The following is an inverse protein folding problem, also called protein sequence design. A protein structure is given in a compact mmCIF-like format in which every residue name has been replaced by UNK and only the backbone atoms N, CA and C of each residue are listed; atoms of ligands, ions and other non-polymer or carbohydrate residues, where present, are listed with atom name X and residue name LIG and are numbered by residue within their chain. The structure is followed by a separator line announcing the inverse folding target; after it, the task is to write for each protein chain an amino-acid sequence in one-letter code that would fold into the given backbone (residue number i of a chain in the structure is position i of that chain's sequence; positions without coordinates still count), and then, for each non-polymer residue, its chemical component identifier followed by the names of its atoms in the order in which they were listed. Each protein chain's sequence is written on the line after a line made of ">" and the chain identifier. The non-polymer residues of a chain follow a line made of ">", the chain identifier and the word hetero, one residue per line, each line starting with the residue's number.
data_IF_156453424218
#
_entry.id   IF_156453424218
#
_cell.length_a   1.000
_cell.length_b   1.000
_cell.length_c   1.000
_cell.angle_alpha   90.00
_cell.angle_beta   90.00
_cell.angle_gamma   90.00
#
_symmetry.space_group_name_H-M   'P 1'
#
loop_
_entity.id
_entity.type
_entity.pdbx_description
1 polymer ?
#
# COMPACT_ATOMS: atom_id res chain seq x y z
N UNK A 1 34.33 -1.32 -24.26
CA UNK A 1 33.32 -0.21 -24.48
C UNK A 1 32.48 0.32 -22.97
N UNK A 2 33.20 1.27 -22.90
CA UNK A 2 33.25 2.14 -21.61
C UNK A 2 31.75 3.75 -21.62
N UNK A 3 30.60 2.87 -21.21
CA UNK A 3 29.83 3.68 -21.20
C UNK A 3 29.54 5.10 -20.35
N UNK A 4 30.27 6.30 -20.25
CA UNK A 4 29.79 7.71 -19.67
C UNK A 4 28.54 7.46 -19.92
N UNK A 5 28.19 8.04 -18.34
CA UNK A 5 26.57 8.49 -18.46
C UNK A 5 26.81 10.69 -18.41
N UNK A 6 26.85 10.60 -19.13
CA UNK A 6 26.08 12.23 -19.63
C UNK A 6 25.24 12.76 -18.59
N UNK A 7 25.25 13.67 -17.48
CA UNK A 7 24.21 14.52 -17.26
C UNK A 7 23.67 15.89 -18.07
N UNK A 8 22.39 15.69 -18.71
CA UNK A 8 22.17 16.71 -19.43
C UNK A 8 21.58 17.54 -18.81
N UNK A 9 22.52 18.56 -18.35
CA UNK A 9 22.08 20.47 -18.08
C UNK A 9 20.94 21.00 -19.58
N UNK A 10 19.58 20.56 -18.82
CA UNK A 10 18.63 21.37 -19.67
C UNK A 10 18.04 22.03 -18.66
N UNK A 11 17.69 23.41 -18.88
CA UNK A 11 16.57 24.02 -18.14
C UNK A 11 14.93 24.10 -18.14
N UNK A 12 14.77 22.37 -17.95
CA UNK A 12 13.56 21.82 -17.94
C UNK A 12 13.24 21.73 -16.20
N UNK A 13 14.03 21.97 -15.41
CA UNK A 13 13.88 22.30 -13.97
C UNK A 13 13.37 23.58 -13.48
N UNK A 14 12.36 23.88 -14.23
CA UNK A 14 11.52 24.89 -13.83
C UNK A 14 10.21 24.12 -12.21
N UNK A 15 10.85 23.89 -11.86
CA UNK A 15 10.37 23.61 -10.12
C UNK A 15 9.52 25.13 -9.73
N UNK A 16 8.13 25.25 -10.17
CA UNK A 16 7.50 26.11 -9.58
C UNK A 16 6.71 25.29 -8.72
N UNK A 17 7.55 25.15 -7.48
CA UNK A 17 6.74 24.48 -6.30
C UNK A 17 7.00 25.10 -4.92
N UNK A 18 6.32 25.36 -4.32
CA UNK A 18 6.32 25.06 -2.91
C UNK A 18 6.94 24.41 -2.01
N UNK A 19 7.73 24.88 -0.85
CA UNK A 19 8.49 23.56 -0.63
C UNK A 19 8.20 22.43 -0.05
N UNK A 20 8.49 21.26 -0.67
CA UNK A 20 8.11 19.78 -0.31
C UNK A 20 8.80 19.36 0.47
N UNK A 21 8.22 18.02 1.17
CA UNK A 21 9.10 17.37 1.34
C UNK A 21 9.78 16.39 0.35
N UNK A 22 11.26 16.19 0.92
CA UNK A 22 11.72 15.47 0.04
C UNK A 22 11.61 13.91 0.29
N UNK A 23 11.43 13.07 -0.79
CA UNK A 23 11.72 11.33 -0.25
C UNK A 23 12.86 11.36 0.88
N UNK A 24 12.57 10.35 1.60
CA UNK A 24 13.88 10.23 2.39
C UNK A 24 14.75 9.35 1.87
N UNK A 25 15.00 8.70 1.15
CA UNK A 25 15.35 7.73 0.37
C UNK A 25 16.24 8.21 -0.76
N UNK A 26 15.38 8.32 -1.86
CA UNK A 26 15.76 9.26 -2.91
C UNK A 26 14.74 10.04 -3.76
N UNK A 27 15.16 10.84 -4.75
CA UNK A 27 13.71 11.56 -5.62
C UNK A 27 14.67 11.38 -6.96
N UNK A 28 13.66 10.61 -8.03
CA UNK A 28 13.75 10.44 -9.20
C UNK A 28 13.43 11.82 -10.14
N UNK A 29 13.53 12.64 -10.65
CA UNK A 29 13.35 13.60 -10.89
C UNK A 29 12.73 13.75 -12.25
N UNK A 30 11.34 15.01 -12.48
CA UNK A 30 10.98 14.89 -13.85
C UNK A 30 9.59 14.13 -13.68
N UNK A 31 9.57 12.76 -13.04
CA UNK A 31 8.08 12.35 -12.48
C UNK A 31 6.88 13.37 -12.07
N UNK A 32 5.68 12.70 -12.69
CA UNK A 32 4.93 13.67 -12.44
C UNK A 32 4.26 13.51 -11.06
N UNK A 33 4.08 14.32 -10.10
CA UNK A 33 3.75 14.10 -8.39
C UNK A 33 2.42 15.10 -7.98
N UNK A 34 1.75 14.18 -7.78
CA UNK A 34 0.57 14.53 -7.26
C UNK A 34 -0.39 14.36 -6.36
N UNK A 35 -0.96 14.56 -4.71
CA UNK A 35 -1.47 13.57 -4.23
C UNK A 35 -2.02 12.43 -4.47
N UNK A 36 -3.07 12.75 -6.07
CA UNK A 36 -3.78 11.86 -5.83
C UNK A 36 -3.93 11.47 -7.28
N UNK A 37 -3.78 10.05 -8.11
CA UNK A 37 -3.99 10.06 -9.54
C UNK A 37 -5.34 9.84 -9.60
N UNK A 38 -5.81 10.19 -10.89
CA UNK A 38 -6.31 9.79 -11.64
C UNK A 38 -7.07 8.40 -12.18
N UNK A 39 -7.76 7.26 -11.42
CA UNK A 39 -7.81 6.24 -11.38
C UNK A 39 -7.98 5.91 -13.20
N UNK A 40 -8.79 6.70 -13.66
CA UNK A 40 -9.52 6.29 -14.95
C UNK A 40 -8.15 6.00 -16.13
N UNK A 41 -6.82 6.81 -15.42
CA UNK A 41 -5.88 6.50 -16.22
C UNK A 41 -4.75 5.19 -16.04
N UNK A 42 -5.67 4.32 -14.88
CA UNK A 42 -4.97 3.01 -14.74
C UNK A 42 -6.10 1.80 -15.20
N UNK A 43 -6.30 1.01 -16.43
CA UNK A 43 -7.63 0.32 -16.61
C UNK A 43 -7.32 -1.02 -15.76
N UNK A 44 -6.58 -1.12 -15.34
CA UNK A 44 -6.14 -2.76 -14.41
C UNK A 44 -7.39 -2.12 -12.96
N UNK A 45 -7.28 -0.99 -12.60
CA UNK A 45 -8.26 -0.28 -11.56
C UNK A 45 -9.64 -0.88 -12.13
N UNK A 46 -10.00 -1.09 -12.87
CA UNK A 46 -11.57 -1.35 -13.36
C UNK A 46 -11.81 -3.06 -13.29
N UNK A 47 -10.53 -3.71 -13.35
CA UNK A 47 -10.55 -5.02 -13.19
C UNK A 47 -10.85 -5.57 -11.44
N UNK A 48 -9.62 -4.86 -10.80
CA UNK A 48 -9.53 -4.68 -9.68
C UNK A 48 -10.50 -4.60 -9.06
N UNK A 49 -11.56 -3.69 -9.15
CA UNK A 49 -13.36 -3.27 -8.90
C UNK A 49 -14.29 -4.62 -9.46
N UNK A 50 -14.12 -4.96 -10.31
CA UNK A 50 -14.96 -5.84 -10.90
C UNK A 50 -14.41 -7.40 -10.10
N UNK A 51 -13.66 -7.60 -9.43
CA UNK A 51 -13.70 -8.83 -8.83
C UNK A 51 -13.37 -8.53 -7.05
N UNK A 52 -13.88 -7.16 -6.61
CA UNK A 52 -14.20 -7.06 -5.38
C UNK A 52 -14.68 -8.24 -4.23
N UNK A 53 -15.75 -8.89 -4.32
CA UNK A 53 -16.36 -10.07 -3.40
C UNK A 53 -14.88 -11.26 -3.83
N UNK A 54 -15.13 -11.84 -4.85
CA UNK A 54 -14.09 -12.47 -4.77
C UNK A 54 -12.60 -12.23 -3.79
N UNK A 55 -11.84 -11.15 -3.44
CA UNK A 55 -11.15 -10.10 -3.44
C UNK A 55 -11.34 -10.84 -1.78
N UNK A 56 -12.39 -10.06 -1.62
CA UNK A 56 -12.88 -10.51 -0.11
C UNK A 56 -13.37 -11.31 0.39
N UNK A 57 -13.87 -12.35 -0.30
CA UNK A 57 -14.14 -14.14 0.38
C UNK A 57 -12.94 -14.36 0.19
N UNK A 58 -11.82 -14.56 -0.18
CA UNK A 58 -10.69 -14.83 0.17
C UNK A 58 -10.24 -14.82 1.01
N UNK A 59 -9.91 -13.03 1.19
CA UNK A 59 -9.49 -12.73 2.54
C UNK A 59 -10.31 -13.23 3.64
N UNK A 60 -11.77 -13.17 3.55
CA UNK A 60 -12.02 -13.34 4.79
C UNK A 60 -11.69 -14.80 5.24
N UNK A 61 -11.86 -15.83 4.18
CA UNK A 61 -11.62 -16.99 4.76
C UNK A 61 -9.97 -17.06 5.35
N UNK A 62 -9.19 -16.73 4.36
CA UNK A 62 -7.33 -16.69 5.13
C UNK A 62 -7.15 -15.77 6.49
N UNK A 63 -8.32 -14.99 6.79
CA UNK A 63 -8.25 -14.07 8.27
C UNK A 63 -8.89 -14.96 9.27
N UNK A 64 -9.87 -15.80 8.77
CA UNK A 64 -11.04 -16.80 9.98
C UNK A 64 -9.78 -18.02 9.73
N UNK A 65 -8.70 -18.13 9.00
CA UNK A 65 -7.56 -19.31 9.12
C UNK A 65 -6.79 -18.92 10.61
N UNK A 66 -6.55 -17.14 10.10
CA UNK A 66 -5.47 -16.49 10.86
C UNK A 66 -5.96 -16.86 12.17
N UNK A 67 -7.26 -16.46 12.68
CA UNK A 67 -8.12 -16.09 13.86
C UNK A 67 -7.91 -17.52 14.79
N UNK A 68 -8.05 -18.47 13.78
CA UNK A 68 -8.44 -20.47 14.35
C UNK A 68 -6.93 -20.45 14.79
N UNK A 69 -5.95 -20.10 13.92
CA UNK A 69 -4.93 -20.66 14.58
C UNK A 69 -4.11 -19.78 15.64
N UNK A 70 -4.48 -18.57 15.50
CA UNK A 70 -4.04 -17.77 16.99
C UNK A 70 -4.93 -18.27 17.92
N UNK A 71 -6.00 -18.79 18.19
CA UNK A 71 -6.41 -19.53 19.44
C UNK A 71 -6.16 -20.53 19.78
N UNK A 72 -5.41 -21.54 19.06
CA UNK A 72 -4.81 -22.63 19.54
C UNK A 72 -3.30 -22.73 20.08
N UNK A 73 -2.69 -21.28 20.40
CA UNK A 73 -1.12 -21.69 20.81
C UNK A 73 -0.84 -19.69 20.68
N UNK A 74 -0.53 -19.40 21.87
CA UNK A 74 -0.24 -17.92 22.56
C UNK A 74 0.90 -17.68 21.39
N UNK A 75 1.76 -18.72 20.94
CA UNK A 75 3.03 -18.59 20.08
C UNK A 75 2.83 -18.19 18.46
N UNK A 76 1.48 -18.37 18.70
CA UNK A 76 1.24 -18.34 16.77
C UNK A 76 0.02 -17.13 16.56
N UNK A 77 -0.51 -16.90 17.47
CA UNK A 77 -1.05 -15.75 18.35
C UNK A 77 0.02 -14.64 17.51
N UNK A 78 1.54 -14.42 17.80
CA UNK A 78 1.94 -13.18 17.30
C UNK A 78 2.38 -13.49 16.01
N UNK A 79 2.31 -14.65 14.88
CA UNK A 79 2.01 -14.39 13.62
C UNK A 79 0.86 -14.62 13.16
N UNK A 80 -0.31 -14.51 13.64
CA UNK A 80 -1.82 -13.86 12.99
C UNK A 80 -1.64 -12.93 12.16
N UNK A 81 -0.63 -12.06 12.33
CA UNK A 81 -0.11 -10.42 11.82
C UNK A 81 1.34 -10.73 10.98
N UNK A 82 1.74 -10.62 9.99
CA UNK A 82 3.07 -10.78 9.60
C UNK A 82 3.66 -8.87 9.80
N UNK A 83 2.56 -8.16 9.92
CA UNK A 83 3.46 -6.99 10.70
C UNK A 83 4.60 -7.04 11.59
N UNK A 84 6.09 -7.07 10.98
CA UNK A 84 6.47 -7.01 12.47
C UNK A 84 7.11 -4.91 12.88
N UNK A 85 7.36 -5.17 13.99
CA UNK A 85 7.57 -3.56 14.70
C UNK A 85 8.90 -3.43 14.67
N UNK A 86 10.15 -3.37 13.67
CA UNK A 86 11.20 -2.84 13.60
C UNK A 86 11.99 -1.69 13.78
N UNK A 87 12.32 -0.90 15.17
CA UNK A 87 12.44 0.03 15.62
C UNK A 87 11.61 1.53 14.92
N UNK A 88 11.93 2.97 15.28
CA UNK A 88 11.44 4.02 14.79
C UNK A 88 10.51 4.27 13.65
N UNK A 89 10.49 3.88 12.95
CA UNK A 89 9.09 3.56 11.23
C UNK A 89 7.82 3.09 12.05
N UNK A 90 7.96 1.85 12.47
CA UNK A 90 6.65 1.00 13.28
C UNK A 90 6.62 1.74 14.27
N UNK A 91 6.81 3.28 15.34
CA UNK A 91 5.57 3.49 15.91
C UNK A 91 5.31 4.61 15.50
N UNK A 92 4.73 4.88 14.27
CA UNK A 92 3.58 5.51 13.04
C UNK A 92 2.60 5.09 13.35
N UNK A 93 2.07 3.38 14.09
CA UNK A 93 0.86 3.47 14.15
C UNK A 93 0.28 3.57 15.63
N UNK A 94 -1.15 4.36 16.13
CA UNK A 94 -1.44 3.95 17.20
C UNK A 94 -2.97 2.95 17.03
N UNK A 95 -2.67 2.17 18.31
CA UNK A 95 -3.84 1.13 17.69
C UNK A 95 -3.21 0.11 17.54
N UNK A 96 -4.60 -0.96 17.03
CA UNK A 96 -3.84 -2.14 16.15
C UNK A 96 -3.74 -2.31 15.00
N UNK A 97 -2.88 -2.80 14.11
CA UNK A 97 -2.71 -2.65 12.94
C UNK A 97 -1.64 -4.11 12.18
N UNK A 98 -2.86 -5.21 11.41
CA UNK A 98 -2.07 -6.25 11.50
C UNK A 98 -2.11 -6.24 9.47
N UNK A 99 -0.69 -7.14 9.45
CA UNK A 99 -1.17 -7.21 7.63
C UNK A 99 -1.00 -8.68 7.35
N UNK A 100 -1.48 -9.21 6.26
CA UNK A 100 -1.47 -10.26 5.69
C UNK A 100 -0.88 -9.89 3.89
N UNK A 101 0.44 -10.21 3.83
CA UNK A 101 1.33 -10.13 2.80
C UNK A 101 1.24 -11.34 1.80
N UNK A 102 0.91 -10.76 0.35
CA UNK A 102 1.65 -11.41 -0.51
C UNK A 102 3.01 -11.01 -1.05
N UNK A 103 3.15 -9.83 -0.99
CA UNK A 103 4.81 -9.65 -1.28
C UNK A 103 5.54 -8.39 -0.38
N UNK A 104 6.48 -9.11 0.29
CA UNK A 104 7.43 -8.23 1.30
C UNK A 104 8.79 -7.85 0.94
N UNK A 105 8.83 -6.97 1.01
CA UNK A 105 10.42 -6.42 0.40
C UNK A 105 10.89 -6.96 -0.92
N UNK A 106 9.73 -7.20 -2.04
CA UNK A 106 9.59 -7.37 -3.25
C UNK A 106 9.69 -9.17 -3.42
N UNK A 107 9.24 -9.69 -2.03
CA UNK A 107 9.53 -11.25 -2.03
C UNK A 107 7.97 -11.99 -1.88
N UNK A 108 7.97 -12.87 -2.98
CA UNK A 108 6.75 -13.08 -3.04
C UNK A 108 6.60 -14.10 -2.21
N UNK A 109 5.30 -13.84 -1.01
CA UNK A 109 4.96 -15.50 0.31
C UNK A 109 4.53 -16.78 -0.77
N UNK A 110 4.68 -17.41 -1.13
CA UNK A 110 4.58 -18.94 -0.79
C UNK A 110 2.91 -19.11 -1.03
N UNK A 111 3.08 -18.98 0.58
CA UNK A 111 2.21 -19.43 1.21
C UNK A 111 0.57 -18.60 1.21
N UNK A 112 0.73 -17.54 0.77
CA UNK A 112 -0.45 -16.37 0.03
C UNK A 112 -1.66 -16.77 -0.84
N UNK A 113 -0.37 -17.26 -2.35
CA UNK A 113 -0.77 -17.61 -3.23
C UNK A 113 -1.52 -18.52 -3.33
N UNK A 114 -1.54 -19.92 -2.52
CA UNK A 114 -2.06 -20.77 -1.88
C UNK A 114 -3.47 -20.27 -1.53
N UNK A 115 -3.09 -19.60 -0.43
CA UNK A 115 -4.69 -19.22 0.24
C UNK A 115 -5.79 -18.21 -0.40
N UNK A 116 -5.18 -17.13 -1.25
CA UNK A 116 -5.53 -16.37 -2.15
C UNK A 116 -5.41 -16.25 -3.51
N UNK A 117 -5.23 -17.63 -4.24
CA UNK A 117 -4.95 -17.82 -5.67
C UNK A 117 -5.65 -16.71 -6.82
N UNK A 118 -6.86 -16.09 -6.83
CA UNK A 118 -7.53 -15.17 -7.35
C UNK A 118 -6.86 -14.44 -7.10
N UNK A 119 -6.73 -13.27 -5.82
CA UNK A 119 -6.11 -12.01 -5.55
C UNK A 119 -4.93 -12.07 -6.11
N UNK A 120 -3.75 -13.31 -6.23
CA UNK A 120 -2.75 -13.11 -7.04
C UNK A 120 -2.74 -12.94 -8.30
N UNK A 121 -3.69 -13.92 -9.26
CA UNK A 121 -4.09 -13.92 -10.11
C UNK A 121 -4.07 -12.20 -10.95
N UNK A 122 -5.45 -11.74 -10.04
CA UNK A 122 -5.48 -9.89 -10.52
C UNK A 122 -4.56 -9.19 -10.40
N UNK A 123 -3.07 -9.41 -9.23
CA UNK A 123 -2.49 -8.22 -8.76
C UNK A 123 -1.16 -8.77 -9.85
N UNK A 124 -1.30 -9.64 -10.08
CA UNK A 124 0.02 -9.77 -11.07
C UNK A 124 -0.43 -9.74 -12.66
N UNK A 125 -1.55 -9.45 -13.10
CA UNK A 125 -1.84 -8.65 -14.11
C UNK A 125 -1.94 -7.36 -14.30
N UNK A 126 -1.45 -6.94 -12.98
CA UNK A 126 -0.80 -5.40 -13.29
C UNK A 126 0.35 -4.74 -13.75
N UNK A 127 -0.17 -3.96 -14.90
CA UNK A 127 0.90 -3.68 -15.54
C UNK A 127 2.53 -2.97 -14.58
N UNK A 128 3.18 -3.40 -14.80
CA UNK A 128 4.03 -2.68 -13.82
C UNK A 128 4.49 -2.96 -12.27
N UNK A 129 3.09 -4.51 -12.07
CA UNK A 129 3.46 -5.19 -10.61
C UNK A 129 4.96 -4.88 -9.73
N UNK A 130 4.63 -3.90 -8.53
CA UNK A 130 6.86 -4.14 -8.05
C UNK A 130 6.43 -5.36 -7.35
N UNK A 131 7.14 -6.46 -7.88
CA UNK A 131 8.04 -7.22 -7.42
C UNK A 131 9.42 -7.32 -7.64
N UNK A 132 10.48 -8.10 -6.68
CA UNK A 132 11.61 -8.13 -7.01
C UNK A 132 12.26 -7.07 -6.35
N UNK A 133 11.59 -5.53 -5.93
CA UNK A 133 12.24 -4.61 -5.55
C UNK A 133 12.24 -4.45 -3.81
N UNK A 134 13.44 -3.81 -3.28
CA UNK A 134 13.01 -3.75 -2.05
C UNK A 134 12.46 -3.08 -1.13
N UNK A 135 11.59 -1.97 -1.61
CA UNK A 135 10.89 -1.70 -0.68
C UNK A 135 9.39 -1.33 -1.65
N UNK A 136 9.44 -2.40 -2.46
CA UNK A 136 7.64 -3.37 -2.86
C UNK A 136 7.20 -4.13 -2.01
N UNK A 137 5.82 -3.90 -1.58
CA UNK A 137 4.51 -4.22 -0.54
C UNK A 137 3.17 -4.46 -1.33
N UNK A 138 2.74 -5.54 -1.06
CA UNK A 138 1.34 -6.13 -1.35
C UNK A 138 0.56 -6.38 -0.35
N UNK A 139 -0.13 -6.34 0.62
CA UNK A 139 -1.06 -6.62 1.24
C UNK A 139 -2.66 -6.52 1.51
N UNK A 140 -3.52 -7.63 2.48
CA UNK A 140 -4.27 -7.13 3.20
C UNK A 140 -3.44 -6.11 4.44
N UNK A 141 -4.17 -4.60 5.01
CA UNK A 141 -3.70 -4.78 5.76
C UNK A 141 -5.08 -3.82 6.77
N UNK A 142 -5.11 -4.44 7.81
CA UNK A 142 -6.40 -4.18 8.88
C UNK A 142 -5.95 -3.06 9.99
N UNK A 143 -6.62 -1.85 9.88
CA UNK A 143 -6.84 -1.32 11.09
C UNK A 143 -7.96 -1.58 11.89
N UNK A 144 -7.52 -2.01 13.05
CA UNK A 144 -8.36 -1.59 14.05
C UNK A 144 -9.22 -0.58 14.82
N UNK A 145 -10.49 -0.99 15.20
CA UNK A 145 -10.88 0.57 15.75
C UNK A 145 -10.14 1.41 16.48
N UNK A 146 -10.44 2.77 16.14
CA UNK A 146 -9.68 3.58 17.30
C UNK A 146 -8.25 4.03 16.75
N UNK A 147 -7.47 2.74 15.81
CA UNK A 147 -6.51 2.94 15.32
C UNK A 147 -6.44 4.08 13.81
N UNK A 148 -5.01 4.56 14.42
CA UNK A 148 -4.96 5.68 13.13
C UNK A 148 -3.33 5.69 13.27
N UNK A 149 -2.79 5.72 12.03
CA UNK A 149 -1.34 6.05 11.01
C UNK A 149 -0.60 7.57 11.08
N UNK A 150 -0.09 7.94 11.63
CA UNK A 150 1.04 9.09 11.77
C UNK A 150 1.38 9.94 10.58
N UNK A 151 1.53 11.17 10.06
CA UNK A 151 1.65 10.96 8.84
C UNK A 151 3.45 11.22 8.73
N UNK A 152 3.39 10.53 7.69
CA UNK A 152 4.45 10.12 7.07
C UNK A 152 4.80 10.31 5.57
N UNK A 153 5.81 10.00 5.18
CA UNK A 153 6.15 9.89 4.07
C UNK A 153 7.21 8.78 3.33
N UNK A 154 6.63 8.45 2.03
CA UNK A 154 7.36 7.23 1.15
C UNK A 154 8.79 7.97 1.52
N UNK A 155 9.87 6.55 0.86
CA UNK A 155 10.83 6.92 0.72
C UNK A 155 11.91 7.37 -0.41
N UNK A 156 10.96 7.01 -1.72
CA UNK A 156 11.08 7.61 -2.87
C UNK A 156 9.94 7.79 -3.66
N UNK A 157 10.10 8.37 -4.71
CA UNK A 157 8.84 8.95 -5.83
C UNK A 157 8.40 7.95 -7.25
N UNK A 158 9.33 7.14 -7.28
CA UNK A 158 9.33 5.81 -8.21
C UNK A 158 8.04 5.31 -8.32
N UNK A 159 7.64 4.80 -7.26
CA UNK A 159 6.00 4.23 -6.95
C UNK A 159 5.27 5.01 -6.93
N UNK A 160 3.54 4.89 -7.11
CA UNK A 160 2.34 5.00 -6.71
C UNK A 160 1.82 3.84 -5.79
N UNK A 161 0.83 4.24 -5.32
CA UNK A 161 0.40 3.21 -4.14
C UNK A 161 -1.43 3.23 -4.78
N UNK A 162 -1.68 2.12 -4.88
CA UNK A 162 -3.43 2.01 -5.06
C UNK A 162 -3.66 1.28 -3.88
N UNK A 163 -5.08 2.31 -3.10
CA UNK A 163 -5.39 1.46 -1.70
C UNK A 163 -7.05 0.54 -2.52
N UNK A 164 -7.33 0.20 -2.37
CA UNK A 164 -8.61 -0.83 -2.65
C UNK A 164 -9.06 -1.62 -1.37
N UNK A 165 -10.65 -0.62 -0.92
CA UNK A 165 -11.07 -0.40 0.13
C UNK A 165 -11.95 -1.87 -0.21
N UNK A 166 -12.06 -3.05 0.92
CA UNK A 166 -12.80 -3.98 0.83
C UNK A 166 -13.97 -4.20 1.40
N UNK A 167 -13.97 -3.51 3.03
CA UNK A 167 -14.71 -3.22 3.49
C UNK A 167 -14.27 -2.14 4.48
N UNK A 168 -15.49 -1.24 4.46
CA UNK A 168 -15.70 -0.19 5.15
C UNK A 168 -16.13 0.72 6.39
N UNK A 169 -15.90 0.27 7.88
CA UNK A 169 -17.11 1.37 8.51
C UNK A 169 -16.56 2.77 8.28
N UNK A 170 -18.26 3.04 9.18
CA UNK A 170 -18.48 4.91 9.09
C UNK A 170 -16.58 5.33 9.59
N UNK A 171 -16.75 7.07 9.21
CA UNK A 171 -15.64 7.78 9.68
C UNK A 171 -14.08 7.51 9.53
N UNK A 172 -13.47 6.38 8.59
CA UNK A 172 -12.72 5.96 7.63
C UNK A 172 -12.23 6.46 6.93
N UNK A 173 -10.91 7.05 6.90
CA UNK A 173 -10.64 7.64 5.84
C UNK A 173 -8.71 8.27 5.82
N UNK A 174 -8.42 9.12 4.90
CA UNK A 174 -6.42 8.85 4.34
C UNK A 174 -6.52 10.75 4.08
N UNK A 175 -5.84 11.11 4.52
CA UNK A 175 -5.16 12.43 4.11
C UNK A 175 -3.90 12.07 3.23
N UNK A 176 -3.77 12.46 1.97
CA UNK A 176 -2.93 12.92 1.07
C UNK A 176 -2.43 14.31 0.68
N UNK A 177 -1.22 14.89 1.11
CA UNK A 177 -0.97 16.10 1.41
C UNK A 177 -1.86 17.28 2.08
N UNK A 178 -2.88 18.33 1.40
CA UNK A 178 -3.39 18.97 1.95
C UNK A 178 -5.01 18.25 1.90
N UNK A 179 -4.96 17.11 0.85
CA UNK A 179 -5.95 16.73 0.84
C UNK A 179 -6.85 15.29 1.67
N UNK A 180 -7.78 15.48 1.69
CA UNK A 180 -8.81 14.03 3.03
C UNK A 180 -9.50 13.56 1.72
N UNK A 181 -9.38 12.24 1.81
CA UNK A 181 -10.33 11.56 1.12
C UNK A 181 -10.79 10.29 2.26
N UNK A 182 -12.41 10.33 1.57
CA UNK A 182 -12.92 8.80 2.42
C UNK A 182 -12.27 7.68 1.78
N UNK A 183 -12.75 6.03 2.38
CA UNK A 183 -12.55 5.09 1.53
C UNK A 183 -13.72 5.06 1.26
N UNK A 184 -13.95 4.38 0.31
CA UNK A 184 -15.18 3.64 -0.35
C UNK A 184 -15.18 2.12 -0.84
N UNK A 185 -15.91 1.05 -0.29
CA UNK A 185 -15.52 -0.04 -0.57
C UNK A 185 -15.82 -0.06 -2.08
N UNK A 186 -14.86 -0.95 -2.68
CA UNK A 186 -14.80 -1.15 -4.14
C UNK A 186 -14.38 0.19 -5.19
N UNK A 187 -14.17 0.95 -4.20
CA UNK A 187 -13.42 1.94 -5.24
C UNK A 187 -11.69 2.38 -5.14
N UNK A 188 -11.13 2.38 -5.79
CA UNK A 188 -9.66 2.25 -5.60
C UNK A 188 -9.50 4.07 -5.51
N UNK A 189 -8.46 3.93 -4.77
CA UNK A 189 -7.58 5.32 -4.76
C UNK A 189 -6.05 5.39 -4.76
N UNK A 190 -5.63 5.76 -5.90
CA UNK A 190 -4.20 5.67 -6.12
C UNK A 190 -3.87 7.18 -6.09
N UNK A 191 -2.49 7.23 -4.97
CA UNK A 191 -1.95 8.12 -4.13
C UNK A 191 -0.25 7.90 -4.78
N UNK A 192 -0.17 9.24 -4.48
CA UNK A 192 1.95 9.39 -3.91
C UNK A 192 2.11 9.69 -2.64
N UNK A 193 3.07 8.70 -2.69
CA UNK A 193 3.12 8.26 -0.93
C UNK A 193 4.49 9.66 -1.03
N UNK A 194 4.83 10.58 -1.39
CA UNK A 194 6.13 11.39 -1.48
C UNK A 194 5.13 12.53 -0.80
N UNK A 195 4.17 12.84 -0.86
CA UNK A 195 3.48 14.11 -0.66
C UNK A 195 3.29 13.96 1.35
N UNK A 196 3.65 15.30 1.65
CA UNK A 196 2.89 14.85 3.54
C UNK A 196 2.35 14.43 3.59
N UNK A 197 1.78 13.57 4.82
CA UNK A 197 0.90 12.94 5.34
C UNK A 197 0.19 12.25 4.52
N UNK A 198 0.61 10.86 3.99
CA UNK A 198 -0.07 10.04 3.18
C UNK A 198 -0.10 8.60 4.17
N UNK A 199 -1.22 7.86 4.16
CA UNK A 199 -1.97 6.50 4.59
C UNK A 199 -1.19 5.85 3.72
N UNK A 200 -0.48 4.60 3.94
CA UNK A 200 0.23 3.62 3.02
C UNK A 200 -0.71 2.90 2.54
N UNK A 201 -0.47 2.34 1.10
CA UNK A 201 -1.28 1.21 0.30
C UNK A 201 -1.62 0.01 1.01
N UNK A 202 -2.37 0.30 0.98
CA UNK A 202 -3.04 -1.19 2.00
C UNK A 202 -4.29 -1.33 1.31
N UNK A 203 -5.11 -2.70 1.23
CA UNK A 203 -5.85 -3.40 0.99
C UNK A 203 -6.93 -2.79 2.54
N UNK A 204 -7.13 -1.71 2.71
CA UNK A 204 -7.72 -1.19 4.05
C UNK A 204 -8.86 -1.79 4.55
N UNK A 205 -8.93 -2.18 5.83
CA UNK A 205 -9.69 -2.48 6.68
C UNK A 205 -10.04 -1.82 7.58
N UNK A 206 -10.91 -1.60 8.63
CA UNK A 206 -11.74 -1.48 9.74
C UNK A 206 -12.46 -2.49 10.13
N UNK A 207 -12.20 -3.50 11.40
CA UNK A 207 -13.43 -4.38 11.80
C UNK A 207 -14.18 -3.99 12.93
N UNK A 208 -15.13 -3.09 13.15
CA UNK A 208 -15.69 -3.09 14.30
C UNK A 208 -15.80 -4.96 15.48
#
# INVERSE_FOLDING_TARGET
>A
MTHRAALLRSALCLTTAKPRPSPTLFCFPGLESAPWHDTSKFEWVKHLEANRETITNEYLALKEQRDELAKNSEEVANEASDYKVYDKEHQLHQGKWDWLSYVTQGRRQADFAVQCPKTVEILEDIPGFMAGLPFAYSFFSILKPESSIKAHSAPCNIRLRCHFPLIVPEGCGIRVGDETRQWEEGKALVLDGTKRKVYAVVLCWFLT
#
